data_IF_364304294151
#
_entry.id   IF_364304294151
#
_cell.length_a   1.000
_cell.length_b   1.000
_cell.length_c   1.000
_cell.angle_alpha   90.00
_cell.angle_beta   90.00
_cell.angle_gamma   90.00
#
_symmetry.space_group_name_H-M   'P 1'
#
loop_
_entity.id
_entity.type
_entity.pdbx_description
1 polymer ?
#
# COMPACT_ATOMS: atom_id res chain seq x y z
N UNK A 1 0.62 -7.46 48.94
CA UNK A 1 0.30 -6.16 48.26
C UNK A 1 -1.27 -6.70 48.37
N UNK A 2 -2.10 -5.47 47.92
CA UNK A 2 -3.45 -5.25 47.98
C UNK A 2 -4.21 -5.97 46.50
N UNK A 3 -4.79 -6.80 47.08
CA UNK A 3 -5.63 -7.85 46.18
C UNK A 3 -6.01 -6.46 45.21
N UNK A 4 -6.56 -5.30 45.56
CA UNK A 4 -6.81 -4.41 44.19
C UNK A 4 -6.01 -4.18 43.35
N UNK A 5 -4.84 -3.55 43.53
CA UNK A 5 -3.30 -3.36 42.89
C UNK A 5 -3.18 -4.33 41.90
N UNK A 6 -3.26 -5.51 42.25
CA UNK A 6 -2.84 -6.95 41.54
C UNK A 6 -4.14 -6.73 39.98
N UNK A 7 -5.47 -6.63 40.52
CA UNK A 7 -6.67 -6.30 39.80
C UNK A 7 -5.98 -4.91 38.30
N UNK A 8 -5.75 -4.26 39.15
CA UNK A 8 -5.84 -2.72 38.22
C UNK A 8 -4.28 -3.24 37.29
N UNK A 9 -3.68 -3.85 38.25
CA UNK A 9 -2.51 -4.46 37.12
C UNK A 9 -2.95 -5.29 36.01
N UNK A 10 -3.86 -6.22 35.97
CA UNK A 10 -3.97 -7.02 35.03
C UNK A 10 -4.90 -6.67 33.91
N UNK A 11 -5.68 -5.73 34.46
CA UNK A 11 -6.69 -4.68 33.31
C UNK A 11 -5.94 -3.85 32.60
N UNK A 12 -4.56 -3.10 32.82
CA UNK A 12 -3.97 -2.29 32.59
C UNK A 12 -3.26 -3.34 31.14
N UNK A 13 -2.88 -4.68 31.78
CA UNK A 13 -1.85 -5.39 30.87
C UNK A 13 -2.69 -6.23 29.86
N UNK A 14 -4.24 -6.25 30.09
CA UNK A 14 -5.11 -6.46 29.17
C UNK A 14 -5.19 -5.36 27.87
N UNK A 15 -5.51 -4.30 28.29
CA UNK A 15 -5.77 -2.90 27.62
C UNK A 15 -4.16 -3.17 26.61
N UNK A 16 -3.05 -2.90 27.38
CA UNK A 16 -2.12 -3.00 26.43
C UNK A 16 -1.68 -3.75 25.34
N UNK A 17 -2.16 -5.43 25.93
CA UNK A 17 -2.05 -6.57 24.76
C UNK A 17 -3.34 -6.16 23.26
N UNK A 18 -4.35 -5.48 23.67
CA UNK A 18 -5.36 -5.68 23.17
C UNK A 18 -5.31 -4.00 22.10
N UNK A 19 -4.58 -2.86 22.58
CA UNK A 19 -3.99 -1.97 21.58
C UNK A 19 -3.14 -2.45 20.49
N UNK A 20 -2.10 -3.26 21.33
CA UNK A 20 -0.77 -3.90 20.61
C UNK A 20 -1.28 -4.87 19.02
N UNK A 21 -2.81 -5.70 20.14
CA UNK A 21 -3.26 -6.58 18.85
C UNK A 21 -3.97 -5.84 17.80
N UNK A 22 -4.62 -4.78 18.16
CA UNK A 22 -5.31 -3.94 16.75
C UNK A 22 -3.84 -3.27 16.00
N UNK A 23 -3.39 -2.29 16.40
CA UNK A 23 -2.45 -1.94 15.69
C UNK A 23 -2.02 -2.53 14.96
N UNK A 24 -1.40 -3.97 15.39
CA UNK A 24 -0.90 -4.94 14.52
C UNK A 24 -1.94 -5.91 13.27
N UNK A 25 -3.21 -5.64 13.47
CA UNK A 25 -4.05 -6.15 12.59
C UNK A 25 -4.02 -5.07 11.43
N UNK A 26 -4.73 -3.76 12.46
CA UNK A 26 -4.45 -2.52 11.39
C UNK A 26 -3.22 -2.60 10.21
N UNK A 27 -2.02 -2.54 10.76
CA UNK A 27 -0.86 -2.54 9.73
C UNK A 27 -0.94 -3.88 8.77
N UNK A 28 -1.46 -5.35 9.06
CA UNK A 28 -1.44 -6.21 8.43
C UNK A 28 -2.60 -5.83 7.08
N UNK A 29 -3.69 -5.37 7.61
CA UNK A 29 -4.59 -4.63 6.43
C UNK A 29 -3.96 -3.74 5.91
N UNK A 30 -3.46 -2.67 5.96
CA UNK A 30 -2.79 -1.59 5.20
C UNK A 30 -2.03 -1.85 3.93
N UNK A 31 -1.03 -3.10 4.79
CA UNK A 31 -0.07 -3.64 3.50
C UNK A 31 -0.92 -4.51 2.75
N UNK A 32 -1.86 -5.19 3.02
CA UNK A 32 -2.89 -6.05 1.67
C UNK A 32 -3.55 -5.25 1.18
N UNK A 33 -4.08 -3.93 1.51
CA UNK A 33 -4.54 -2.79 0.86
C UNK A 33 -3.18 -2.33 -0.08
N UNK A 34 -2.05 -2.06 0.27
CA UNK A 34 -1.24 -1.59 -0.57
C UNK A 34 -0.76 -2.40 -1.47
N UNK A 35 -0.67 -4.12 -1.68
CA UNK A 35 -0.63 -4.89 -2.36
C UNK A 35 -1.34 -4.78 -3.47
N UNK A 36 -2.92 -4.66 -3.08
CA UNK A 36 -3.90 -4.90 -4.18
C UNK A 36 -3.63 -3.57 -4.89
N UNK A 37 -3.41 -2.00 -4.40
CA UNK A 37 -3.52 -1.37 -4.85
C UNK A 37 -2.44 -1.35 -6.22
N UNK A 38 -1.34 -1.74 -5.73
CA UNK A 38 -0.11 -1.94 -6.81
C UNK A 38 -0.11 -3.37 -7.90
N UNK A 39 -1.10 -3.69 -7.62
CA UNK A 39 -1.65 -4.61 -8.55
C UNK A 39 -2.36 -4.35 -9.18
N UNK A 40 -3.58 -3.24 -9.01
CA UNK A 40 -4.38 -2.45 -10.17
C UNK A 40 -3.75 -1.70 -10.58
N UNK A 41 -2.71 -0.90 -9.84
CA UNK A 41 -1.78 0.35 -10.64
C UNK A 41 -1.38 -0.32 -12.44
N UNK A 42 -0.63 -1.85 -11.88
CA UNK A 42 -0.27 -2.90 -13.05
C UNK A 42 -0.68 -2.89 -14.14
N UNK A 43 -2.24 -3.17 -13.46
CA UNK A 43 -3.01 -3.29 -14.57
C UNK A 43 -3.57 -2.17 -15.30
N UNK A 44 -3.99 -1.16 -15.07
CA UNK A 44 -4.36 -0.14 -15.32
C UNK A 44 -3.69 0.52 -16.11
N UNK A 45 -2.31 0.26 -15.99
CA UNK A 45 -1.08 0.71 -17.20
C UNK A 45 -0.85 -0.53 -18.26
N UNK A 46 -0.99 -1.64 -17.85
CA UNK A 46 -1.18 -2.53 -19.14
C UNK A 46 -2.75 -1.98 -20.02
N UNK A 47 -3.66 -1.72 -19.28
CA UNK A 47 -4.84 -1.37 -19.75
C UNK A 47 -4.61 -0.10 -21.29
N UNK A 48 -4.18 0.85 -20.49
CA UNK A 48 -3.33 2.44 -20.80
C UNK A 48 -2.57 1.50 -22.45
N UNK A 49 -1.84 0.83 -21.82
CA UNK A 49 -0.56 0.86 -23.15
C UNK A 49 -1.67 -0.19 -24.11
N UNK A 50 -2.17 -0.84 -23.98
CA UNK A 50 -3.37 -1.97 -24.80
C UNK A 50 -3.75 -0.65 -25.38
N UNK A 51 -4.54 0.28 -24.77
CA UNK A 51 -5.46 1.33 -25.52
C UNK A 51 -4.64 2.40 -26.49
N UNK A 52 -3.59 2.88 -26.03
CA UNK A 52 -2.61 3.75 -26.79
C UNK A 52 -2.19 3.02 -28.37
N UNK A 53 -2.00 1.20 -27.99
CA UNK A 53 -1.54 0.78 -29.07
C UNK A 53 -2.96 0.15 -30.39
N UNK A 54 -4.31 -0.03 -29.54
CA UNK A 54 -5.45 -0.41 -29.86
C UNK A 54 -5.54 1.43 -30.95
N UNK A 55 -5.55 2.32 -30.62
CA UNK A 55 -5.89 3.40 -31.26
C UNK A 55 -4.67 3.82 -32.42
N UNK A 56 -3.65 3.42 -32.62
CA UNK A 56 -2.61 3.45 -33.47
C UNK A 56 -1.33 3.98 -33.23
N UNK A 57 -1.23 4.34 -32.26
CA UNK A 57 -0.11 5.38 -31.43
C UNK A 57 1.14 4.44 -32.09
N UNK A 58 2.24 5.04 -32.14
CA UNK A 58 3.95 4.33 -32.58
C UNK A 58 4.09 3.85 -31.15
N UNK A 59 4.17 2.73 -30.98
CA UNK A 59 4.38 2.04 -29.78
C UNK A 59 5.32 2.20 -28.58
N UNK A 60 6.64 2.96 -29.49
CA UNK A 60 8.18 3.44 -29.24
C UNK A 60 7.23 4.79 -28.15
N UNK A 61 6.71 5.22 -29.23
CA UNK A 61 6.29 6.98 -28.77
C UNK A 61 5.69 7.00 -27.18
N UNK A 62 4.88 5.38 -27.01
CA UNK A 62 3.95 5.51 -25.55
C UNK A 62 4.46 4.70 -24.52
N UNK A 63 5.64 4.00 -25.33
CA UNK A 63 7.01 3.33 -24.08
C UNK A 63 7.64 4.89 -23.66
N UNK A 64 7.89 5.52 -24.56
CA UNK A 64 9.01 6.54 -23.98
C UNK A 64 8.32 7.54 -23.21
N UNK A 65 6.80 7.40 -23.28
CA UNK A 65 5.92 8.90 -22.09
C UNK A 65 5.80 7.75 -21.51
N UNK A 66 5.56 6.36 -21.12
CA UNK A 66 5.17 5.91 -19.80
C UNK A 66 6.66 5.60 -19.24
N UNK A 67 7.08 5.74 -19.73
CA UNK A 67 9.00 5.65 -19.21
C UNK A 67 9.07 6.96 -18.64
N UNK A 68 8.83 7.51 -19.47
CA UNK A 68 9.22 9.54 -18.33
C UNK A 68 8.20 9.53 -17.32
N UNK A 69 7.09 9.31 -17.87
CA UNK A 69 5.66 9.15 -16.36
C UNK A 69 5.98 8.52 -15.23
N UNK A 70 6.62 7.33 -15.32
CA UNK A 70 7.13 6.38 -14.69
C UNK A 70 8.47 7.07 -13.58
N UNK A 71 9.58 7.89 -14.00
CA UNK A 71 10.47 8.18 -13.27
C UNK A 71 10.56 9.52 -12.98
N UNK A 72 9.47 10.31 -13.38
CA UNK A 72 8.83 11.50 -12.43
C UNK A 72 7.90 11.25 -11.59
N UNK A 73 7.68 10.03 -11.46
CA UNK A 73 6.23 9.60 -9.94
C UNK A 73 7.82 9.18 -8.99
N UNK A 74 8.83 8.55 -9.45
CA UNK A 74 9.76 8.10 -8.52
C UNK A 74 10.46 9.03 -8.20
N UNK A 75 10.22 10.11 -8.43
CA UNK A 75 11.19 11.42 -8.23
C UNK A 75 13.16 11.27 -8.78
N UNK A 76 13.32 10.49 -9.71
CA UNK A 76 14.47 10.28 -9.99
C UNK A 76 14.48 11.55 -11.12
N UNK A 77 14.46 12.28 -10.90
CA UNK A 77 14.45 14.22 -11.64
C UNK A 77 16.43 13.77 -11.35
N UNK A 78 17.15 13.82 -12.51
CA UNK A 78 18.59 14.14 -12.50
C UNK A 78 18.48 15.59 -12.21
#
# INVERSE_FOLDING_TARGET
MSWIAANIGLINLGMILALFWFAWERERHIRRLQDRLAEANTIMADQHLALCLANGDDPDEVAAEWVAKHKSERGIEQ
#
